data_IF_688044778287
#
_entry.id   IF_688044778287
#
_cell.length_a   1.000
_cell.length_b   1.000
_cell.length_c   1.000
_cell.angle_alpha   90.00
_cell.angle_beta   90.00
_cell.angle_gamma   90.00
#
_symmetry.space_group_name_H-M   'P 1'
#
loop_
_entity.id
_entity.type
_entity.pdbx_description
1 polymer ?
#
# COMPACT_ATOMS: atom_id res chain seq x y z
N UNK A 1 10.97 -15.76 -11.67
CA UNK A 1 9.56 -14.82 -11.99
C UNK A 1 8.66 -14.71 -11.89
N UNK A 2 8.47 -13.51 -10.94
CA UNK A 2 6.76 -13.57 -10.31
C UNK A 2 5.69 -13.52 -11.58
N UNK A 3 4.86 -14.17 -11.76
CA UNK A 3 3.41 -14.62 -12.38
C UNK A 3 3.30 -13.21 -12.57
N UNK A 4 2.72 -12.06 -13.46
CA UNK A 4 1.94 -10.79 -13.75
C UNK A 4 0.89 -11.17 -14.09
N UNK A 5 -0.29 -11.63 -13.82
CA UNK A 5 -1.43 -11.53 -14.42
C UNK A 5 -2.30 -10.94 -13.68
N UNK A 6 -3.33 -10.10 -14.97
CA UNK A 6 -4.38 -9.61 -14.82
C UNK A 6 -5.38 -9.98 -14.59
N UNK A 7 -6.69 -10.09 -13.94
CA UNK A 7 -7.66 -10.71 -14.20
C UNK A 7 -8.28 -11.16 -12.63
N UNK A 8 -9.26 -12.00 -12.65
CA UNK A 8 -10.24 -12.67 -11.56
C UNK A 8 -9.43 -13.64 -11.35
N UNK A 9 -9.85 -13.96 -9.95
CA UNK A 9 -9.21 -14.99 -9.06
C UNK A 9 -10.31 -15.71 -8.09
N UNK A 10 -10.03 -16.72 -7.77
CA UNK A 10 -10.77 -17.59 -6.20
C UNK A 10 -9.59 -17.65 -5.49
N UNK A 11 -9.87 -17.63 -3.99
CA UNK A 11 -9.32 -18.85 -2.92
C UNK A 11 -10.43 -18.92 -2.07
N UNK A 12 -10.51 -20.57 -2.50
CA UNK A 12 -11.00 -21.45 -1.96
C UNK A 12 -11.07 -22.28 -0.89
N UNK A 13 -11.73 -22.72 0.30
CA UNK A 13 -11.61 -23.85 0.91
C UNK A 13 -12.03 -24.83 0.86
N UNK A 14 -11.29 -25.62 -0.20
CA UNK A 14 -12.30 -27.13 -0.73
C UNK A 14 -12.61 -28.05 -0.09
N UNK A 15 -12.80 -27.94 1.25
CA UNK A 15 -13.86 -28.78 1.75
C UNK A 15 -15.23 -28.12 2.45
N UNK A 16 -15.13 -26.74 2.56
CA UNK A 16 -17.09 -26.61 2.71
C UNK A 16 -17.08 -25.64 1.37
N UNK A 17 -15.88 -25.14 0.51
CA UNK A 17 -17.28 -24.85 -0.69
C UNK A 17 -16.72 -23.08 -0.50
N UNK A 18 -16.41 -22.79 0.36
CA UNK A 18 -16.42 -21.36 0.78
C UNK A 18 -14.76 -20.77 -0.37
N UNK A 19 -16.05 -19.72 -1.01
CA UNK A 19 -15.15 -19.20 -1.99
C UNK A 19 -15.39 -17.66 -1.95
N UNK A 20 -13.77 -16.79 -1.72
CA UNK A 20 -13.56 -15.40 -2.21
C UNK A 20 -13.50 -15.23 -3.76
N UNK A 21 -13.83 -14.19 -4.34
CA UNK A 21 -13.94 -13.85 -5.16
C UNK A 21 -12.93 -12.32 -5.49
N UNK A 22 -11.99 -12.53 -6.44
CA UNK A 22 -11.17 -10.79 -6.36
C UNK A 22 -10.36 -10.43 -7.67
N UNK A 23 -10.40 -9.23 -8.08
CA UNK A 23 -9.89 -9.03 -9.08
C UNK A 23 -8.17 -8.28 -8.81
N UNK A 24 -7.24 -8.20 -9.69
CA UNK A 24 -6.13 -7.56 -9.71
C UNK A 24 -5.70 -7.29 -10.99
N UNK A 25 -4.51 -6.27 -10.69
CA UNK A 25 -3.66 -6.42 -12.38
C UNK A 25 -2.25 -6.87 -12.03
N UNK A 26 -2.34 -7.79 -11.26
CA UNK A 26 -1.20 -8.54 -10.12
C UNK A 26 -1.56 -9.08 -9.47
N UNK A 27 -2.21 -10.58 -9.87
CA UNK A 27 -2.53 -11.81 -9.20
C UNK A 27 -1.46 -12.27 -8.51
N UNK A 28 -0.79 -12.45 -9.02
CA UNK A 28 0.84 -13.28 -7.95
C UNK A 28 1.28 -12.60 -6.75
N UNK A 29 1.36 -11.22 -6.58
CA UNK A 29 1.31 -10.17 -5.55
C UNK A 29 0.21 -10.25 -4.77
N UNK A 30 -1.15 -10.24 -5.64
CA UNK A 30 -2.19 -9.97 -4.33
C UNK A 30 -2.34 -11.52 -3.43
N UNK A 31 -1.87 -13.12 -4.49
CA UNK A 31 -2.04 -13.79 -3.39
C UNK A 31 -1.32 -14.03 -2.64
N UNK A 32 -0.03 -13.39 -2.75
CA UNK A 32 1.39 -13.12 -1.65
C UNK A 32 0.89 -12.85 -0.57
N UNK A 33 -0.20 -11.27 -0.88
CA UNK A 33 0.01 -10.83 0.44
C UNK A 33 -1.76 -11.44 1.04
N UNK A 34 -2.18 -12.40 0.65
CA UNK A 34 -2.99 -12.99 1.59
C UNK A 34 -2.95 -14.44 1.88
N UNK A 35 -1.75 -14.84 1.75
CA UNK A 35 -1.12 -15.72 2.31
C UNK A 35 -0.51 -15.17 3.32
N UNK A 36 0.28 -14.39 3.05
CA UNK A 36 0.87 -13.61 4.52
C UNK A 36 -0.26 -12.98 5.57
N UNK A 37 -1.24 -12.77 5.37
CA UNK A 37 -2.16 -12.59 6.33
C UNK A 37 -3.06 -13.77 6.93
N UNK A 38 -2.88 -14.78 5.73
CA UNK A 38 -3.51 -16.08 6.51
C UNK A 38 -2.55 -16.57 7.23
N UNK A 39 -1.49 -16.11 7.27
CA UNK A 39 -0.40 -17.02 7.88
C UNK A 39 0.05 -16.43 9.38
N UNK A 40 -0.37 -14.59 9.20
CA UNK A 40 -0.55 -14.04 10.22
C UNK A 40 -1.65 -14.13 11.11
N UNK A 41 -2.89 -14.87 10.47
CA UNK A 41 -3.84 -14.65 11.48
C UNK A 41 -4.64 -13.49 11.48
N UNK A 42 -4.24 -12.56 10.48
CA UNK A 42 -4.94 -11.28 10.17
C UNK A 42 -6.05 -11.23 8.52
N UNK A 43 -6.08 -12.53 8.44
CA UNK A 43 -7.02 -12.38 6.90
C UNK A 43 -8.87 -11.99 6.94
N UNK A 44 -8.81 -11.20 6.07
CA UNK A 44 -10.33 -10.39 5.78
C UNK A 44 -11.50 -10.97 6.51
N UNK A 45 -11.83 -12.14 5.67
CA UNK A 45 -12.57 -13.26 5.80
C UNK A 45 -12.20 -14.39 6.53
N UNK A 46 -12.69 -14.24 8.12
CA UNK A 46 -12.67 -15.27 8.55
C UNK A 46 -12.83 -16.84 8.38
N UNK A 47 -13.96 -17.01 7.24
CA UNK A 47 -14.06 -18.37 7.06
C UNK A 47 -13.03 -18.91 6.55
N UNK A 48 -12.52 -18.14 5.57
CA UNK A 48 -11.17 -18.68 4.94
C UNK A 48 -9.50 -19.01 6.10
N UNK A 49 -9.63 -17.98 7.13
CA UNK A 49 -8.65 -18.14 8.24
C UNK A 49 -8.97 -19.11 8.97
N UNK A 50 -10.01 -19.37 9.56
CA UNK A 50 -10.64 -20.56 10.13
C UNK A 50 -9.99 -22.01 9.17
N UNK A 51 -10.52 -21.68 8.17
CA UNK A 51 -10.14 -22.99 7.57
C UNK A 51 -8.65 -23.46 7.40
N UNK A 52 -7.82 -22.29 7.10
CA UNK A 52 -6.48 -22.36 7.06
C UNK A 52 -5.71 -22.69 8.35
N UNK A 53 -6.36 -22.17 9.41
CA UNK A 53 -6.00 -22.56 10.67
C UNK A 53 -6.27 -24.10 10.87
N UNK A 54 -7.45 -24.75 10.56
CA UNK A 54 -7.38 -26.01 10.64
C UNK A 54 -6.79 -26.58 10.01
N UNK A 55 -6.58 -26.59 8.43
CA UNK A 55 -5.89 -26.97 7.63
C UNK A 55 -5.06 -26.09 6.74
N UNK A 56 -3.82 -25.38 6.45
CA UNK A 56 -3.40 -24.78 5.13
C UNK A 56 -3.87 -25.38 3.96
N UNK A 57 -3.93 -26.65 3.77
CA UNK A 57 -3.79 -27.46 2.28
C UNK A 57 -5.25 -27.06 1.77
N UNK A 58 -6.28 -26.78 3.56
CA UNK A 58 -7.87 -26.44 2.38
C UNK A 58 -7.68 -25.38 1.35
N UNK A 59 -6.57 -24.36 1.77
CA UNK A 59 -6.21 -23.04 0.75
C UNK A 59 -5.96 -23.20 -0.24
N UNK A 60 -7.22 -23.53 -1.53
CA UNK A 60 -6.79 -23.47 -2.98
C UNK A 60 -7.10 -22.03 -3.96
N UNK A 61 -5.96 -22.02 -4.53
CA UNK A 61 -6.00 -20.35 -5.24
C UNK A 61 -6.02 -21.02 -6.71
N UNK A 62 -7.47 -20.03 -7.58
CA UNK A 62 -7.35 -20.67 -8.99
C UNK A 62 -7.41 -19.13 -9.42
N UNK A 63 -6.83 -19.15 -10.71
CA UNK A 63 -7.23 -18.32 -11.65
C UNK A 63 -8.45 -18.33 -12.25
N UNK A 64 -9.92 -17.75 -12.49
CA UNK A 64 -10.90 -18.08 -12.74
C UNK A 64 -11.13 -17.38 -14.32
N UNK A 65 -10.20 -16.04 -14.88
CA UNK A 65 -10.60 -15.59 -15.41
C UNK A 65 -9.16 -14.47 -16.03
N UNK A 66 -8.53 -14.72 -17.06
CA UNK A 66 -7.36 -13.48 -17.41
C UNK A 66 -8.55 -12.13 -18.26
N UNK A 67 -8.34 -11.03 -18.10
CA UNK A 67 -8.78 -9.99 -18.58
C UNK A 67 -8.30 -9.02 -18.67
N UNK A 68 -8.56 -7.55 -19.38
CA UNK A 68 -7.92 -6.31 -19.30
C UNK A 68 -8.30 -5.38 -17.88
N UNK A 69 -7.51 -4.49 -17.78
CA UNK A 69 -7.65 -3.96 -16.77
C UNK A 69 -8.93 -3.35 -16.91
N UNK A 70 -9.50 -2.62 -17.58
CA UNK A 70 -10.58 -2.09 -18.21
C UNK A 70 -12.14 -3.01 -17.71
N UNK A 71 -12.06 -4.62 -18.07
CA UNK A 71 -12.92 -5.41 -17.85
C UNK A 71 -12.77 -5.65 -16.53
N UNK A 72 -11.99 -5.36 -15.59
CA UNK A 72 -11.62 -6.07 -14.16
C UNK A 72 -12.96 -6.02 -13.37
N UNK A 73 -13.51 -4.96 -13.27
CA UNK A 73 -14.95 -4.73 -12.33
C UNK A 73 -16.38 -5.16 -12.80
N UNK A 74 -16.24 -5.43 -14.18
CA UNK A 74 -17.36 -6.08 -14.76
C UNK A 74 -16.90 -8.04 -15.02
N UNK A 75 -15.83 -8.34 -15.22
CA UNK A 75 -15.81 -9.61 -15.04
C UNK A 75 -15.54 -9.96 -13.14
N UNK A 76 -15.24 -9.07 -12.26
CA UNK A 76 -15.43 -9.64 -11.18
C UNK A 76 -17.12 -10.21 -10.22
N UNK A 77 -17.80 -8.81 -10.87
CA UNK A 77 -19.33 -8.64 -10.77
C UNK A 77 -19.84 -10.04 -11.61
N UNK A 78 -19.31 -10.38 -12.83
CA UNK A 78 -20.15 -11.56 -13.62
C UNK A 78 -19.55 -13.01 -12.62
N UNK A 79 -18.57 -12.94 -12.01
CA UNK A 79 -17.58 -14.10 -11.83
C UNK A 79 -18.72 -14.18 -10.32
N UNK A 80 -18.38 -13.53 -9.46
CA UNK A 80 -19.37 -13.28 -8.29
C UNK A 80 -21.07 -13.71 -8.36
N UNK A 81 -21.51 -13.51 -9.30
CA UNK A 81 -22.98 -13.91 -9.88
C UNK A 81 -22.97 -15.81 -10.05
N UNK A 82 -22.21 -16.02 -11.32
CA UNK A 82 -21.74 -17.07 -11.73
C UNK A 82 -21.24 -18.15 -10.04
N UNK A 83 -20.70 -18.24 -9.57
CA UNK A 83 -19.90 -18.68 -8.59
C UNK A 83 -21.11 -19.20 -7.57
N UNK A 84 -22.09 -18.48 -7.61
CA UNK A 84 -23.21 -18.84 -6.68
C UNK A 84 -24.41 -19.53 -7.25
N UNK A 85 -23.92 -20.00 -8.85
CA UNK A 85 -25.06 -20.87 -9.72
C UNK A 85 -24.34 -22.21 -9.61
N UNK A 86 -23.04 -22.19 -9.19
CA UNK A 86 -22.23 -23.42 -8.86
C UNK A 86 -22.26 -24.30 -7.45
N UNK A 87 -22.92 -25.52 -8.02
CA UNK A 87 -22.75 -26.91 -6.49
C UNK A 87 -21.66 -26.68 -5.95
N UNK A 88 -21.84 -27.02 -4.80
CA UNK A 88 -20.39 -26.82 -3.95
C UNK A 88 -19.80 -25.90 -3.73
N UNK A 89 -20.06 -24.53 -4.25
CA UNK A 89 -19.44 -23.13 -4.09
C UNK A 89 -20.46 -22.40 -2.93
N UNK A 90 -20.17 -21.52 -2.12
CA UNK A 90 -20.31 -20.47 -1.47
C UNK A 90 -19.55 -19.30 -1.73
N UNK A 91 -20.41 -17.91 -2.37
CA UNK A 91 -19.66 -17.34 -2.38
C UNK A 91 -19.61 -15.99 -0.87
N UNK A 92 -18.52 -15.83 -0.38
CA UNK A 92 -18.05 -15.61 1.01
C UNK A 92 -17.87 -14.23 0.99
N UNK A 93 -18.03 -12.96 -0.39
CA UNK A 93 -17.32 -11.87 -0.65
C UNK A 93 -18.88 -10.67 0.44
N UNK A 94 -17.94 -9.72 1.18
CA UNK A 94 -18.91 -9.31 1.63
C UNK A 94 -19.33 -7.69 1.36
N UNK A 95 -19.15 -7.63 0.04
CA UNK A 95 -19.70 -6.54 -0.82
C UNK A 95 -20.65 -7.03 -1.82
N UNK A 96 -21.88 -6.98 -2.05
CA UNK A 96 -22.62 -7.04 -3.04
C UNK A 96 -22.18 -7.10 -4.81
N UNK A 97 -21.24 -6.28 -4.68
CA UNK A 97 -20.43 -5.53 -6.15
C UNK A 97 -19.25 -5.95 -6.41
N UNK A 98 -18.44 -5.57 -7.18
CA UNK A 98 -16.94 -5.57 -7.45
C UNK A 98 -16.33 -4.22 -6.96
N UNK A 99 -15.29 -4.41 -6.42
CA UNK A 99 -14.50 -3.44 -5.11
C UNK A 99 -14.27 -2.03 -6.06
N UNK A 100 -14.85 -1.10 -6.15
CA UNK A 100 -14.43 0.20 -6.83
C UNK A 100 -13.23 0.83 -6.11
N UNK A 101 -11.77 0.47 -6.82
CA UNK A 101 -11.03 1.15 -6.40
C UNK A 101 -11.20 2.97 -6.73
N UNK A 102 -11.45 3.54 -5.81
CA UNK A 102 -11.72 4.95 -5.45
C UNK A 102 -10.05 5.54 -5.68
N UNK A 103 -9.89 6.40 -6.41
CA UNK A 103 -8.35 6.79 -6.49
C UNK A 103 -8.36 7.92 -5.78
N UNK A 104 -8.04 8.20 -4.55
CA UNK A 104 -8.23 9.35 -3.90
C UNK A 104 -7.22 10.79 -4.98
N UNK A 105 -8.53 11.64 -5.36
CA UNK A 105 -7.96 12.84 -6.00
C UNK A 105 -7.18 13.75 -5.01
N UNK A 106 -7.81 14.42 -4.26
CA UNK A 106 -7.29 15.10 -3.18
C UNK A 106 -6.18 14.63 -1.93
N UNK A 107 -4.97 14.51 -1.98
CA UNK A 107 -3.82 13.74 -1.23
C UNK A 107 -3.18 14.88 -0.69
N UNK A 108 -3.54 16.09 -0.64
CA UNK A 108 -2.81 17.46 0.15
C UNK A 108 -2.94 16.81 1.67
N UNK A 109 -4.02 16.60 2.51
CA UNK A 109 -4.14 16.56 4.04
C UNK A 109 -3.15 15.38 4.34
N UNK A 110 -2.96 14.55 3.21
CA UNK A 110 -1.98 13.26 3.83
C UNK A 110 -0.38 14.10 3.85
N UNK A 111 -0.10 14.40 2.40
CA UNK A 111 0.81 15.24 2.45
C UNK A 111 1.56 16.28 3.11
N UNK A 112 0.60 17.28 4.37
CA UNK A 112 0.77 18.10 5.03
C UNK A 112 0.97 17.11 6.14
N UNK A 113 0.44 15.97 7.08
CA UNK A 113 0.39 15.38 7.94
C UNK A 113 1.78 14.27 7.88
N UNK A 114 2.81 14.20 7.05
CA UNK A 114 3.38 13.85 6.63
C UNK A 114 5.19 14.66 6.54
N UNK A 115 5.22 15.52 6.57
CA UNK A 115 5.94 16.74 6.46
C UNK A 115 7.18 17.28 7.62
N UNK A 116 8.31 17.22 7.76
CA UNK A 116 9.02 17.69 8.63
C UNK A 116 9.25 17.27 9.49
N UNK A 117 8.83 17.56 10.90
CA UNK A 117 9.03 16.35 12.69
C UNK A 117 8.06 15.49 11.98
N UNK A 118 6.88 15.55 11.81
CA UNK A 118 5.53 14.59 11.41
C UNK A 118 5.91 13.31 10.76
N UNK A 119 6.99 13.38 9.68
CA UNK A 119 7.50 12.55 8.84
C UNK A 119 8.22 11.56 9.63
N UNK A 120 7.18 10.24 9.75
CA UNK A 120 7.81 9.36 10.72
C UNK A 120 9.49 8.77 9.98
N UNK A 121 9.89 8.90 8.84
CA UNK A 121 11.01 9.19 8.35
C UNK A 121 12.28 10.05 8.39
N UNK A 122 11.62 11.05 9.14
CA UNK A 122 12.61 12.08 9.86
C UNK A 122 13.71 12.13 10.29
N UNK A 123 14.84 12.40 9.93
CA UNK A 123 16.10 11.68 10.44
C UNK A 123 17.03 12.71 11.61
N UNK A 124 16.30 13.83 11.69
CA UNK A 124 16.94 14.91 12.28
C UNK A 124 15.88 15.42 12.95
N UNK A 125 16.43 16.16 14.61
CA UNK A 125 15.48 17.19 15.14
C UNK A 125 15.03 18.29 14.46
N UNK A 126 14.18 19.05 14.90
CA UNK A 126 13.58 20.12 14.60
C UNK A 126 14.60 21.32 14.81
N UNK A 127 14.83 21.09 16.17
CA UNK A 127 16.45 22.19 16.05
C UNK A 127 17.49 22.29 15.49
N UNK A 128 18.07 21.62 14.97
CA UNK A 128 19.24 21.32 13.98
C UNK A 128 19.02 21.53 12.65
N UNK A 129 17.56 21.39 12.27
CA UNK A 129 17.10 22.08 11.21
C UNK A 129 17.08 23.24 11.03
N UNK A 130 16.39 24.34 12.50
CA UNK A 130 16.31 25.63 12.61
C UNK A 130 17.74 26.23 12.54
N UNK A 131 19.12 25.14 13.00
CA UNK A 131 20.11 26.11 12.70
C UNK A 131 20.78 26.28 11.49
N UNK A 132 20.38 24.76 10.80
CA UNK A 132 21.13 25.02 9.44
C UNK A 132 20.11 26.22 8.22
N UNK A 133 19.30 26.20 8.87
CA UNK A 133 18.47 27.53 7.44
C UNK A 133 18.82 28.61 7.81
N UNK A 134 18.70 29.18 9.32
CA UNK A 134 19.19 30.63 10.18
C UNK A 134 20.64 30.68 9.52
N UNK A 135 21.93 29.66 8.93
CA UNK A 135 23.30 29.39 8.48
C UNK A 135 23.17 29.56 7.31
N UNK A 136 21.92 28.84 6.29
CA UNK A 136 21.83 29.17 5.15
C UNK A 136 21.29 31.14 5.24
N UNK A 137 20.89 31.26 6.14
CA UNK A 137 19.98 33.13 5.69
C UNK A 137 21.37 33.79 6.21
N UNK A 138 22.32 33.83 6.89
CA UNK A 138 23.70 34.17 6.74
C UNK A 138 24.71 33.72 6.14
N UNK A 139 24.07 33.30 4.83
CA UNK A 139 25.02 32.50 3.72
C UNK A 139 26.41 32.37 3.92
N UNK A 140 26.79 31.36 5.09
CA UNK A 140 27.24 30.07 5.15
C UNK A 140 27.38 29.62 3.63
N UNK A 141 28.25 28.27 3.47
CA UNK A 141 27.99 27.68 2.26
C UNK A 141 27.74 26.20 2.93
N UNK A 142 27.36 25.46 2.28
CA UNK A 142 26.95 23.96 2.52
C UNK A 142 27.79 23.53 3.28
N UNK A 143 29.09 23.67 3.01
CA UNK A 143 30.46 23.16 3.38
C UNK A 143 30.91 23.00 4.97
N UNK A 144 30.69 24.73 5.40
CA UNK A 144 30.66 25.33 6.42
C UNK A 144 29.78 24.57 7.29
N UNK A 145 28.37 24.85 6.50
CA UNK A 145 27.40 23.87 7.80
C UNK A 145 27.56 22.43 7.84
N UNK A 146 28.20 21.90 7.08
CA UNK A 146 27.97 20.57 7.20
C UNK A 146 29.53 20.42 8.26
N UNK A 147 30.47 21.00 8.22
CA UNK A 147 31.69 20.89 8.97
C UNK A 147 31.13 21.63 10.20
N UNK A 148 29.94 22.31 10.54
CA UNK A 148 29.57 22.75 11.82
C UNK A 148 28.43 21.89 12.14
N UNK A 149 27.30 21.27 11.92
CA UNK A 149 26.61 20.22 12.15
C UNK A 149 27.01 18.86 11.82
N UNK A 150 27.59 18.29 11.23
CA UNK A 150 28.12 17.04 10.84
C UNK A 150 27.04 16.56 9.82
N UNK A 151 26.12 17.39 9.60
CA UNK A 151 24.76 16.82 8.37
C UNK A 151 25.99 16.70 7.40
N UNK A 152 25.30 15.77 6.16
CA UNK A 152 25.48 15.65 5.12
C UNK A 152 25.58 16.73 3.87
N UNK A 153 26.58 17.66 3.02
CA UNK A 153 26.43 18.83 2.25
C UNK A 153 24.98 18.12 1.26
N UNK A 154 24.55 16.89 0.86
CA UNK A 154 23.32 17.04 0.14
C UNK A 154 22.15 17.33 0.47
N UNK A 155 22.09 17.00 2.29
CA UNK A 155 20.64 17.16 2.86
C UNK A 155 20.76 18.21 3.12
N UNK A 156 21.88 19.29 3.68
CA UNK A 156 21.91 20.80 3.65
C UNK A 156 21.20 21.03 2.11
N UNK A 157 22.25 20.81 1.01
CA UNK A 157 21.48 21.40 -0.34
C UNK A 157 20.08 21.47 -0.51
N UNK A 158 19.65 20.22 0.13
CA UNK A 158 18.04 19.55 -0.20
C UNK A 158 17.10 20.78 0.67
N UNK A 159 17.62 21.36 2.27
CA UNK A 159 16.81 22.41 2.35
C UNK A 159 17.58 23.34 1.91
N UNK A 160 18.58 23.92 1.61
CA UNK A 160 18.74 25.26 1.29
C UNK A 160 17.48 25.39 -0.57
N UNK A 161 17.29 24.52 -0.97
CA UNK A 161 16.67 24.67 -2.57
C UNK A 161 15.13 24.41 -2.13
N UNK A 162 14.88 23.90 -1.06
CA UNK A 162 13.14 23.86 -0.57
C UNK A 162 12.85 22.45 -1.00
N UNK A 163 13.31 21.13 -1.22
CA UNK A 163 13.44 19.85 -1.47
C UNK A 163 12.99 19.33 0.06
N UNK A 164 14.00 19.58 0.84
CA UNK A 164 13.25 18.85 2.06
C UNK A 164 13.03 20.41 2.99
N UNK A 165 11.94 20.24 4.05
CA UNK A 165 11.59 21.39 5.11
C UNK A 165 10.75 22.71 4.58
N UNK A 166 10.42 22.35 3.82
CA UNK A 166 9.60 23.92 2.40
C UNK A 166 8.78 24.77 3.62
N UNK A 167 7.84 23.52 4.83
CA UNK A 167 7.20 23.69 5.13
C UNK A 167 7.90 24.96 6.36
N UNK A 168 9.04 24.86 6.99
CA UNK A 168 9.58 25.77 7.73
C UNK A 168 9.86 26.89 6.94
N UNK A 169 9.40 28.11 7.60
CA UNK A 169 10.31 29.69 6.82
C UNK A 169 10.65 30.14 8.07
N UNK A 170 11.82 30.48 8.51
CA UNK A 170 12.57 31.38 9.51
C UNK A 170 12.26 32.91 9.00
N UNK A 171 12.31 33.60 9.69
CA UNK A 171 11.81 35.39 9.02
C UNK A 171 13.27 35.43 8.75
N UNK A 172 13.39 36.59 7.72
CA UNK A 172 14.51 37.26 7.84
C UNK A 172 15.74 37.87 8.71
N UNK A 173 16.21 37.94 9.38
CA UNK A 173 16.63 38.62 10.46
C UNK A 173 17.23 39.92 9.74
#
# INVERSE_FOLDING_TARGET
MKIKVIGIYGIEDVETGNIYVGQSTDIGKRWSNHDSFLKAGKHKYKKLQEAYNLDCKRIKYTILEECSREKLQEREEFWMEYVKKIDGWTLINKQPYGGVNKKVTDTSNMKKAQQGANNGNCKYDIEIIIEIKEMINMGLSNTEISKKTGINRNYISQIRTGQKWSCMNILPI
#
